data_IF_233276666736
#
_entry.id   IF_233276666736
#
_cell.length_a   1.000
_cell.length_b   1.000
_cell.length_c   1.000
_cell.angle_alpha   90.00
_cell.angle_beta   90.00
_cell.angle_gamma   90.00
#
_symmetry.space_group_name_H-M   'P 1'
#
loop_
_entity.id
_entity.type
_entity.pdbx_description
1 polymer ?
#
# COMPACT_ATOMS: atom_id res chain seq x y z
N UNK A 1 26.95 -9.55 2.14
CA UNK A 1 27.21 -9.50 1.12
C UNK A 1 25.44 -10.44 0.48
N UNK A 2 23.93 -9.50 0.37
CA UNK A 2 23.04 -10.16 0.47
C UNK A 2 23.11 -10.70 -0.99
N UNK A 3 22.52 -12.17 -0.91
CA UNK A 3 22.67 -12.45 -2.71
C UNK A 3 21.66 -11.78 -3.21
N UNK A 4 21.49 -11.47 -4.84
CA UNK A 4 20.52 -10.95 -5.31
C UNK A 4 19.54 -11.39 -5.13
N UNK A 5 18.93 -12.72 -5.16
CA UNK A 5 17.93 -13.73 -4.79
C UNK A 5 16.98 -12.91 -3.41
N UNK A 6 17.98 -12.64 -2.37
CA UNK A 6 17.18 -12.42 -1.39
C UNK A 6 16.50 -11.37 -0.93
N UNK A 7 17.21 -10.44 -2.56
CA UNK A 7 16.83 -8.76 -1.99
C UNK A 7 15.56 -8.29 -1.67
N UNK A 8 14.24 -8.86 -3.17
CA UNK A 8 12.96 -8.80 -2.74
C UNK A 8 12.21 -9.28 -1.40
N UNK A 9 12.75 -10.04 -0.68
CA UNK A 9 12.23 -10.55 0.62
C UNK A 9 12.97 -9.72 1.82
N UNK A 10 14.34 -8.73 1.62
CA UNK A 10 14.71 -7.67 2.54
C UNK A 10 14.23 -6.55 2.45
N UNK A 11 13.67 -5.89 0.89
CA UNK A 11 13.20 -5.24 0.65
C UNK A 11 11.49 -4.82 0.99
N UNK A 12 10.61 -6.31 0.66
CA UNK A 12 9.73 -6.05 1.30
C UNK A 12 9.47 -6.39 3.15
N UNK A 13 10.29 -6.52 3.62
CA UNK A 13 10.44 -6.55 5.20
C UNK A 13 10.57 -5.14 5.43
N UNK A 14 11.57 -4.30 4.88
CA UNK A 14 12.16 -2.87 5.25
C UNK A 14 10.74 -1.93 4.66
N UNK A 15 10.59 -2.32 3.80
CA UNK A 15 9.05 -1.54 3.33
C UNK A 15 7.87 -1.31 4.57
N UNK A 16 7.35 -3.03 4.87
CA UNK A 16 5.82 -3.38 5.61
C UNK A 16 6.27 -2.52 6.98
N UNK A 17 7.62 -2.90 7.42
CA UNK A 17 8.05 -2.78 9.11
C UNK A 17 8.07 -1.16 8.95
N UNK A 18 8.91 -0.79 8.33
CA UNK A 18 8.70 0.67 8.06
C UNK A 18 7.65 1.66 8.30
N UNK A 19 6.87 0.82 7.86
CA UNK A 19 4.83 1.49 7.08
C UNK A 19 4.26 1.15 8.33
N UNK A 20 4.48 0.09 8.99
CA UNK A 20 4.21 -0.05 11.03
C UNK A 20 4.65 0.88 11.82
N UNK A 21 5.96 1.08 11.75
CA UNK A 21 6.67 1.91 12.79
C UNK A 21 5.95 3.30 12.41
N UNK A 22 5.76 3.67 11.42
CA UNK A 22 5.58 4.88 11.19
C UNK A 22 4.28 5.31 11.34
N UNK A 23 3.17 4.47 11.21
CA UNK A 23 2.06 4.59 12.10
C UNK A 23 2.18 4.30 13.13
N UNK A 24 2.50 3.32 14.43
CA UNK A 24 2.86 3.52 15.55
C UNK A 24 3.24 4.83 16.04
N UNK A 25 4.04 5.68 15.31
CA UNK A 25 4.95 6.71 15.93
C UNK A 25 4.18 7.92 15.72
N UNK A 26 3.51 7.21 15.15
CA UNK A 26 2.11 9.06 14.58
C UNK A 26 1.13 9.07 15.39
N UNK A 27 0.61 7.62 16.32
CA UNK A 27 -0.50 7.52 17.01
C UNK A 27 0.05 7.79 18.69
N UNK A 28 1.04 7.94 18.95
CA UNK A 28 1.82 7.77 20.22
C UNK A 28 2.85 9.53 19.91
N UNK A 29 2.90 10.21 18.78
CA UNK A 29 4.09 11.65 19.20
C UNK A 29 3.04 12.48 18.16
N UNK A 30 4.01 13.79 18.84
CA UNK A 30 3.80 14.93 18.02
C UNK A 30 3.41 15.08 16.22
N UNK A 31 2.76 15.93 16.11
CA UNK A 31 2.60 15.73 14.25
C UNK A 31 3.53 15.54 13.83
N UNK A 32 3.93 15.09 12.78
CA UNK A 32 5.26 15.45 12.09
C UNK A 32 5.01 16.22 10.64
N UNK A 33 5.78 17.10 10.47
CA UNK A 33 6.28 18.25 9.15
C UNK A 33 6.57 17.27 7.96
N UNK A 34 7.40 15.86 7.83
CA UNK A 34 7.25 15.12 6.35
C UNK A 34 5.71 14.63 6.24
N UNK A 35 5.97 15.07 4.99
CA UNK A 35 5.20 13.66 4.64
C UNK A 35 5.40 12.44 4.68
N UNK A 36 4.65 11.40 4.50
CA UNK A 36 4.72 10.01 5.44
C UNK A 36 5.68 9.32 4.31
N UNK A 37 5.28 9.87 2.92
CA UNK A 37 6.30 8.85 1.96
C UNK A 37 7.40 9.08 1.60
N UNK A 38 7.53 10.33 2.30
CA UNK A 38 9.30 10.70 2.30
C UNK A 38 9.82 10.58 4.01
N UNK A 39 8.98 10.07 4.96
CA UNK A 39 9.60 9.74 5.73
C UNK A 39 9.79 8.06 5.96
N UNK A 40 9.09 7.40 5.18
CA UNK A 40 9.29 5.91 4.44
C UNK A 40 10.51 5.93 3.99
N UNK A 41 11.05 6.47 2.91
CA UNK A 41 11.64 6.48 2.09
C UNK A 41 13.57 7.04 2.93
N UNK A 42 12.96 7.83 3.98
CA UNK A 42 13.57 8.58 4.80
C UNK A 42 14.15 7.30 5.71
N UNK A 43 13.67 6.51 6.14
CA UNK A 43 14.05 5.28 7.16
C UNK A 43 15.54 4.49 6.53
N UNK A 44 16.48 4.24 8.02
CA UNK A 44 17.72 3.97 7.49
C UNK A 44 17.31 2.75 7.08
N UNK A 45 16.53 1.95 7.27
CA UNK A 45 16.10 0.51 7.19
C UNK A 45 15.67 0.09 5.40
N UNK A 46 14.68 1.29 5.08
CA UNK A 46 14.54 1.38 3.67
C UNK A 46 15.53 2.16 2.89
N UNK A 47 16.24 2.93 3.27
CA UNK A 47 17.34 3.42 2.27
C UNK A 47 18.35 2.33 2.24
N UNK A 48 18.84 1.31 3.25
CA UNK A 48 19.48 0.16 3.18
C UNK A 48 18.97 -0.45 2.02
N UNK A 49 18.09 -1.23 2.17
CA UNK A 49 17.19 -1.90 1.60
C UNK A 49 16.99 -1.31 -0.20
N UNK A 50 16.64 -0.32 -0.40
CA UNK A 50 17.04 -0.03 -1.72
C UNK A 50 18.12 0.20 -2.16
N UNK A 51 19.58 0.92 -1.62
CA UNK A 51 20.48 0.82 -1.99
C UNK A 51 21.43 -0.24 -2.53
N UNK A 52 20.91 -1.11 -2.25
CA UNK A 52 21.49 -2.67 -2.80
C UNK A 52 20.74 -2.95 -4.24
N UNK A 53 19.84 -1.99 -4.52
CA UNK A 53 18.83 -2.45 -6.01
C UNK A 53 19.86 -1.90 -6.78
N UNK A 54 20.41 -2.61 -7.55
CA UNK A 54 21.01 -1.81 -8.88
C UNK A 54 19.97 -1.47 -9.89
N UNK A 55 20.73 -0.23 -10.34
CA UNK A 55 19.70 0.89 -11.05
C UNK A 55 18.71 1.22 -10.50
N UNK A 56 18.62 1.46 -9.09
CA UNK A 56 17.46 1.95 -8.67
C UNK A 56 16.98 3.28 -8.80
N UNK A 57 15.57 3.13 -8.80
CA UNK A 57 14.68 4.73 -9.45
C UNK A 57 15.14 5.63 -8.23
N UNK A 58 15.21 7.09 -9.09
CA UNK A 58 14.97 8.22 -7.89
C UNK A 58 14.03 8.39 -7.03
N UNK A 59 13.97 9.14 -5.87
CA UNK A 59 13.27 9.19 -4.85
C UNK A 59 11.70 9.18 -5.43
N UNK A 60 11.29 10.20 -6.52
CA UNK A 60 10.40 9.87 -7.00
C UNK A 60 9.75 8.70 -7.39
N UNK A 61 10.47 7.97 -8.38
CA UNK A 61 10.14 6.53 -8.93
C UNK A 61 10.10 5.42 -7.98
N UNK A 62 10.81 5.69 -6.29
CA UNK A 62 10.54 4.82 -5.32
C UNK A 62 9.08 5.36 -5.30
N UNK A 63 8.66 6.31 -4.66
CA UNK A 63 7.26 6.46 -4.34
C UNK A 63 6.01 5.79 -4.83
N UNK A 64 6.70 6.39 -6.49
CA UNK A 64 5.67 5.49 -7.87
C UNK A 64 5.48 4.03 -7.56
N UNK A 65 6.76 3.40 -7.03
CA UNK A 65 6.96 1.88 -7.30
C UNK A 65 6.06 1.49 -5.59
N UNK A 66 6.38 1.82 -4.40
CA UNK A 66 5.61 2.02 -3.09
C UNK A 66 4.14 1.95 -3.20
N UNK A 67 3.54 2.97 -4.37
CA UNK A 67 1.87 3.30 -4.69
C UNK A 67 1.64 1.81 -4.85
N UNK A 68 2.42 1.70 -5.99
CA UNK A 68 1.74 0.88 -6.82
C UNK A 68 2.06 -0.74 -6.05
N UNK A 69 2.80 -1.05 -5.20
CA UNK A 69 2.98 -1.98 -3.90
C UNK A 69 1.25 -1.68 -3.28
N UNK A 70 1.46 -0.41 -2.66
CA UNK A 70 0.22 -0.61 -2.31
C UNK A 70 -1.16 -0.77 -2.68
N UNK A 71 -1.23 -0.16 -4.07
CA UNK A 71 -2.02 -1.14 -5.13
C UNK A 71 -2.34 -2.42 -5.28
N UNK A 72 -1.44 -3.28 -5.25
CA UNK A 72 -0.88 -4.75 -5.36
C UNK A 72 -1.63 -5.52 -3.78
N UNK A 73 -1.18 -4.67 -2.94
CA UNK A 73 -1.34 -5.09 -1.89
C UNK A 73 -3.22 -4.78 -1.13
N UNK A 74 -4.08 -3.84 -1.82
CA UNK A 74 -5.45 -3.99 -1.96
C UNK A 74 -5.87 -4.94 -2.31
N UNK A 75 -5.46 -5.22 -4.13
CA UNK A 75 -5.87 -6.29 -4.64
C UNK A 75 -6.20 -7.55 -3.96
N UNK A 76 -5.35 -7.80 -3.19
CA UNK A 76 -4.97 -9.35 -2.08
C UNK A 76 -5.51 -9.43 -1.45
N UNK A 77 -5.93 -8.33 -0.41
CA UNK A 77 -6.69 -8.05 0.78
C UNK A 77 -8.93 -7.75 0.02
N UNK A 78 -8.77 -7.23 -0.97
CA UNK A 78 -10.25 -6.86 -1.37
C UNK A 78 -11.20 -8.15 -1.20
N UNK A 79 -10.43 -9.47 -1.70
CA UNK A 79 -11.60 -10.55 -1.89
C UNK A 79 -12.26 -10.80 -0.23
N UNK A 80 -11.66 -10.60 0.89
CA UNK A 80 -12.20 -10.51 2.42
C UNK A 80 -13.01 -9.32 2.43
N UNK A 81 -13.07 -8.37 1.83
CA UNK A 81 -14.33 -7.07 1.74
C UNK A 81 -15.47 -8.27 0.59
N UNK A 82 -14.89 -8.52 -0.69
CA UNK A 82 -16.09 -8.93 -1.33
C UNK A 82 -16.76 -10.49 -0.58
N UNK A 83 -15.84 -10.79 -0.15
CA UNK A 83 -16.97 -12.47 0.69
C UNK A 83 -17.61 -11.72 1.37
N UNK A 84 -17.56 -10.61 2.40
CA UNK A 84 -18.39 -10.23 3.37
C UNK A 84 -19.68 -9.54 3.65
N UNK A 85 -19.37 -8.34 2.17
CA UNK A 85 -20.19 -7.70 1.59
C UNK A 85 -20.46 -7.70 -0.14
N UNK A 86 -21.00 -8.72 -0.14
CA UNK A 86 -21.02 -8.91 -1.61
C UNK A 86 -21.60 -7.63 -3.06
N UNK A 87 -22.84 -7.25 -1.97
CA UNK A 87 -23.70 -6.40 -2.69
C UNK A 87 -22.83 -5.04 -2.93
N UNK A 88 -21.87 -4.54 -1.90
CA UNK A 88 -20.90 -3.18 -1.38
C UNK A 88 -19.99 -3.60 -2.25
N UNK A 89 -20.04 -2.75 -3.92
CA UNK A 89 -18.68 -3.09 -4.56
C UNK A 89 -17.99 -1.92 -4.72
N UNK A 90 -17.89 -0.55 -3.71
CA UNK A 90 -17.41 0.24 -3.88
C UNK A 90 -15.81 0.30 -3.87
N UNK A 91 -15.34 -0.64 -2.63
CA UNK A 91 -13.76 -0.96 -2.49
C UNK A 91 -13.70 -1.50 -3.13
N UNK A 92 -14.40 -2.41 -4.19
CA UNK A 92 -13.71 -3.44 -5.40
C UNK A 92 -13.44 -2.67 -6.31
N UNK A 93 -14.44 -1.55 -7.01
CA UNK A 93 -14.23 -0.32 -7.78
C UNK A 93 -12.76 0.56 -7.84
N UNK A 94 -12.65 0.77 -6.22
CA UNK A 94 -11.78 1.96 -5.69
C UNK A 94 -10.56 0.86 -6.45
N UNK A 95 -10.11 -0.45 -5.97
CA UNK A 95 -9.01 -1.27 -6.09
C UNK A 95 -9.19 -0.96 -7.46
N UNK A 96 -10.68 -1.20 -8.80
CA UNK A 96 -9.98 -1.38 -10.36
C UNK A 96 -9.41 -0.43 -10.97
N UNK A 97 -9.78 0.95 -10.41
CA UNK A 97 -9.38 2.66 -10.35
C UNK A 97 -8.49 2.59 -10.41
N UNK A 98 -7.57 2.01 -8.97
CA UNK A 98 -5.89 2.00 -8.24
C UNK A 98 -5.27 1.27 -9.60
N UNK A 99 -5.61 0.19 -10.09
CA UNK A 99 -4.83 -0.61 -10.69
C UNK A 99 -4.80 0.11 -12.57
N UNK A 100 -6.00 0.85 -12.77
CA UNK A 100 -5.86 1.37 -13.98
C UNK A 100 -4.59 2.28 -14.19
N UNK A 101 -4.25 3.09 -12.53
CA UNK A 101 -3.53 3.97 -12.26
C UNK A 101 -2.01 3.04 -12.42
N UNK A 102 -2.24 2.48 -11.77
CA UNK A 102 -1.01 1.13 -11.67
C UNK A 102 0.00 0.63 -12.96
N UNK A 103 -1.39 0.24 -14.07
CA UNK A 103 -0.64 0.10 -15.47
C UNK A 103 -0.60 1.56 -15.84
N UNK A 104 -0.81 2.24 -16.08
CA UNK A 104 -0.77 3.97 -16.81
C UNK A 104 -1.05 4.90 -15.92
N UNK A 105 0.51 4.80 -15.02
CA UNK A 105 0.63 6.15 -13.80
C UNK A 105 0.73 7.49 -14.45
N UNK A 106 -0.80 7.91 -14.74
CA UNK A 106 -0.71 9.49 -15.60
C UNK A 106 -1.62 10.33 -14.42
N UNK A 107 -1.76 11.60 -14.07
CA UNK A 107 -2.66 12.37 -13.73
C UNK A 107 -3.82 12.12 -13.61
N UNK A 108 -4.52 12.10 -15.18
CA UNK A 108 -6.02 11.41 -15.68
C UNK A 108 -6.38 10.13 -14.92
N UNK A 109 -5.62 8.89 -14.47
CA UNK A 109 -5.75 8.06 -13.52
C UNK A 109 -5.52 7.90 -12.62
N UNK A 110 -4.87 8.88 -11.85
CA UNK A 110 -4.76 9.37 -10.68
C UNK A 110 -5.85 10.35 -9.76
N UNK A 111 -6.62 10.74 -10.44
CA UNK A 111 -7.74 11.38 -10.08
C UNK A 111 -8.61 10.65 -10.35
N UNK A 112 -9.06 9.89 -11.43
CA UNK A 112 -10.35 8.64 -11.80
C UNK A 112 -10.13 7.71 -10.12
N UNK A 113 -8.92 6.92 -10.31
CA UNK A 113 -9.10 6.59 -8.32
C UNK A 113 -9.35 7.14 -7.55
N UNK A 114 -8.59 8.77 -7.22
CA UNK A 114 -9.48 9.25 -5.98
C UNK A 114 -10.55 9.47 -5.69
N UNK A 115 -11.34 9.84 -7.24
CA UNK A 115 -12.87 9.69 -7.08
C UNK A 115 -13.08 9.38 -6.47
N UNK A 116 -12.81 7.88 -6.79
CA UNK A 116 -13.61 6.13 -5.90
C UNK A 116 -13.38 6.25 -4.44
N UNK A 117 -12.11 6.54 -4.16
CA UNK A 117 -12.10 6.69 -2.65
C UNK A 117 -13.11 6.62 -1.25
N UNK A 118 -13.71 8.19 -1.19
CA UNK A 118 -14.91 8.57 -0.56
C UNK A 118 -15.91 7.18 -0.84
N UNK A 119 -16.42 6.48 -1.39
CA UNK A 119 -17.35 5.31 -1.77
C UNK A 119 -16.95 4.27 -0.88
N UNK A 120 -15.77 3.96 -1.28
CA UNK A 120 -14.65 2.87 -0.46
C UNK A 120 -14.72 2.84 0.92
N UNK A 121 -14.19 4.56 1.32
CA UNK A 121 -14.14 4.46 2.87
C UNK A 121 -14.99 4.22 3.41
N UNK A 122 -16.65 5.56 3.19
CA UNK A 122 -18.20 5.16 3.63
C UNK A 122 -18.89 3.63 3.54
N UNK A 123 -18.36 2.90 2.74
CA UNK A 123 -18.71 1.48 3.24
C UNK A 123 -18.13 0.66 3.74
N UNK A 124 -16.69 1.30 4.06
CA UNK A 124 -15.66 0.27 4.75
C UNK A 124 -16.03 0.96 6.31
N UNK A 125 -16.53 2.20 6.60
CA UNK A 125 -16.22 2.95 7.82
C UNK A 125 -17.74 2.38 8.52
N UNK A 126 -18.68 1.87 7.39
CA UNK A 126 -19.77 1.98 8.44
C UNK A 126 -20.13 0.44 8.69
N UNK A 127 -18.88 -0.47 8.40
CA UNK A 127 -18.53 -1.62 8.59
C UNK A 127 -17.66 -2.02 9.79
N UNK A 128 -17.19 -0.44 10.01
CA UNK A 128 -16.09 -1.20 11.13
C UNK A 128 -16.78 -1.50 12.47
N UNK A 129 -18.14 -1.50 12.81
CA UNK A 129 -18.43 -2.41 13.99
C UNK A 129 -19.35 -3.54 13.65
N UNK A 130 -19.31 -3.94 12.53
CA UNK A 130 -19.27 -5.54 12.04
C UNK A 130 -18.02 -6.42 12.24
N UNK A 131 -18.39 -7.46 11.98
CA UNK A 131 -17.75 -8.69 12.06
C UNK A 131 -17.98 -9.20 10.59
N UNK A 132 -16.84 -9.69 10.49
CA UNK A 132 -15.36 -9.51 10.38
C UNK A 132 -14.76 -7.98 10.41
N UNK A 133 -14.21 -8.03 11.29
CA UNK A 133 -13.27 -6.52 11.11
C UNK A 133 -12.17 -6.46 10.17
N UNK A 134 -11.52 -7.41 9.93
CA UNK A 134 -10.60 -7.68 9.11
C UNK A 134 -11.12 -7.46 7.49
N UNK A 135 -12.38 -7.44 7.30
CA UNK A 135 -13.25 -6.83 5.67
C UNK A 135 -13.37 -5.52 6.09
N UNK A 136 -13.13 -5.23 7.03
CA UNK A 136 -13.50 -3.28 7.13
C UNK A 136 -12.18 -3.14 6.71
N UNK A 137 -11.12 -3.37 7.29
CA UNK A 137 -9.85 -3.37 7.16
C UNK A 137 -9.79 -3.39 5.74
N UNK A 138 -9.60 -4.34 5.22
CA UNK A 138 -9.76 -4.31 3.04
C UNK A 138 -10.56 -3.82 2.63
N UNK A 139 -11.92 -3.18 3.13
CA UNK A 139 -12.49 -2.21 2.38
C UNK A 139 -11.61 -0.78 2.79
N UNK A 140 -11.47 -0.64 4.06
CA UNK A 140 -10.51 0.64 4.16
C UNK A 140 -9.10 0.87 3.08
N UNK A 141 -8.32 -0.50 3.07
CA UNK A 141 -7.36 -0.13 2.33
C UNK A 141 -7.36 -0.09 0.84
N UNK A 142 -8.39 -0.49 0.19
CA UNK A 142 -9.09 -0.21 -1.56
C UNK A 142 -9.23 1.43 -1.20
N UNK A 143 -9.98 2.16 -0.35
CA UNK A 143 -10.04 3.60 -0.32
C UNK A 143 -8.89 4.00 -0.49
N UNK A 144 -7.75 3.42 0.71
CA UNK A 144 -6.43 4.69 0.72
C UNK A 144 -5.82 3.95 -0.51
N UNK A 145 -5.85 3.10 -1.42
CA UNK A 145 -5.13 2.50 -2.25
C UNK A 145 -5.33 3.69 -3.86
N UNK A 146 -6.60 3.57 -3.27
CA UNK A 146 -7.38 4.85 -5.08
C UNK A 146 -7.16 5.99 -4.55
N UNK A 147 -6.79 6.48 -3.36
CA UNK A 147 -6.62 7.83 -2.67
C UNK A 147 -4.94 7.81 -3.13
N UNK A 148 -4.06 7.24 -3.03
CA UNK A 148 -2.42 7.14 -2.95
C UNK A 148 -1.88 7.73 -4.16
N UNK A 149 -2.41 7.08 -5.04
CA UNK A 149 -2.01 7.97 -6.58
C UNK A 149 -1.76 9.22 -6.70
N UNK A 150 -2.95 10.00 -6.18
CA UNK A 150 -3.17 11.60 -6.10
C UNK A 150 -2.08 12.56 -5.26
N UNK A 151 -2.30 11.59 -3.82
CA UNK A 151 -1.87 12.43 -2.97
C UNK A 151 -0.50 11.35 -1.71
N UNK A 152 0.03 10.55 -2.37
CA UNK A 152 0.60 9.97 -2.30
C UNK A 152 0.84 9.43 -0.34
N UNK A 153 0.51 9.97 0.64
CA UNK A 153 0.34 9.77 2.18
C UNK A 153 -0.40 8.29 2.27
N UNK A 154 -1.45 8.43 1.25
CA UNK A 154 -2.63 7.23 1.44
C UNK A 154 -1.74 5.75 1.03
N UNK A 155 -0.60 5.87 1.13
CA UNK A 155 0.16 4.52 0.07
C UNK A 155 -0.02 4.07 1.54
N UNK A 156 1.12 4.34 2.83
CA UNK A 156 1.33 4.07 3.77
C UNK A 156 0.21 3.43 4.79
N UNK A 157 -0.90 3.72 4.86
CA UNK A 157 -1.93 3.62 5.30
C UNK A 157 -2.60 2.50 4.34
N UNK A 158 -2.65 2.37 3.45
CA UNK A 158 -2.84 1.59 2.55
C UNK A 158 -2.31 0.05 2.51
N UNK A 159 -0.60 -0.24 2.89
CA UNK A 159 0.12 -1.06 3.72
C UNK A 159 -0.02 -1.54 4.76
N UNK A 160 -0.65 -0.38 5.71
CA UNK A 160 -0.74 -0.94 7.31
C UNK A 160 -2.15 -1.71 7.21
N UNK A 161 -3.00 -0.66 6.53
CA UNK A 161 -4.39 -1.50 6.03
C UNK A 161 -4.90 -2.84 5.77
N UNK A 162 -3.76 -3.88 4.93
CA UNK A 162 -3.22 -4.52 4.61
C UNK A 162 -2.98 -5.59 5.36
N UNK A 163 -1.45 -5.13 6.18
CA UNK A 163 -1.47 -6.01 7.60
C UNK A 163 -2.56 -5.96 8.53
N UNK A 164 -3.53 -4.75 8.87
CA UNK A 164 -4.39 -5.15 9.83
C UNK A 164 -5.86 -6.16 8.98
N UNK A 165 -5.89 -6.65 7.85
CA UNK A 165 -6.33 -7.19 7.10
C UNK A 165 -6.11 -9.04 6.98
N UNK A 166 -5.24 -9.39 6.93
CA UNK A 166 -4.41 -9.96 6.79
C UNK A 166 -3.17 -10.69 7.44
N UNK A 167 -2.48 -9.68 8.11
CA UNK A 167 -1.67 -9.98 9.18
C UNK A 167 -0.06 -9.33 8.44
N UNK A 168 0.91 -9.22 9.03
CA UNK A 168 2.10 -8.45 8.69
C UNK A 168 3.00 -9.49 8.16
N UNK A 169 2.86 -10.40 8.24
CA UNK A 169 3.91 -11.66 7.87
C UNK A 169 3.40 -12.02 6.03
N UNK A 170 2.01 -12.40 6.08
CA UNK A 170 1.26 -12.04 4.68
C UNK A 170 1.36 -11.13 3.38
N UNK A 171 1.49 -9.72 4.13
CA UNK A 171 1.82 -8.52 3.99
C UNK A 171 3.23 -8.77 3.19
N UNK A 172 3.89 -8.82 3.80
CA UNK A 172 5.67 -9.15 3.53
C UNK A 172 5.70 -10.03 2.57
N UNK A 173 5.36 -11.74 2.50
CA UNK A 173 5.13 -12.20 1.41
C UNK A 173 4.58 -12.00 0.21
N UNK A 174 3.70 -11.07 0.28
CA UNK A 174 2.93 -10.37 -0.86
C UNK A 174 4.07 -9.73 -1.53
N UNK A 175 4.66 -8.62 -0.46
CA UNK A 175 5.26 -7.57 -1.10
C UNK A 175 6.56 -7.96 -1.52
N UNK A 176 7.02 -9.54 -1.02
CA UNK A 176 8.36 -9.83 -2.05
C UNK A 176 7.88 -10.17 -3.33
N UNK A 177 6.93 -10.85 -3.82
CA UNK A 177 6.35 -11.45 -4.74
C UNK A 177 5.69 -10.11 -5.57
N UNK A 178 5.26 -8.95 -5.30
CA UNK A 178 5.55 -7.79 -6.37
C UNK A 178 7.04 -7.28 -6.54
N UNK A 179 7.94 -7.21 -5.39
CA UNK A 179 9.01 -6.88 -5.78
C UNK A 179 10.24 -7.65 -6.71
N UNK A 180 9.96 -8.76 -6.15
CA UNK A 180 10.43 -10.07 -7.14
C UNK A 180 10.39 -9.80 -8.65
N UNK A 181 8.73 -9.42 -9.30
CA UNK A 181 8.21 -9.29 -10.61
C UNK A 181 8.83 -7.95 -10.84
N UNK A 182 8.97 -6.81 -9.90
CA UNK A 182 9.07 -5.60 -10.35
C UNK A 182 10.39 -4.94 -10.39
N UNK A 183 11.55 -5.86 -10.00
CA UNK A 183 12.60 -5.53 -10.29
C UNK A 183 13.32 -6.91 -11.47
N UNK A 184 12.87 -7.17 -11.61
CA UNK A 184 13.27 -8.60 -12.99
C UNK A 184 12.95 -7.49 -14.18
N UNK A 185 11.75 -6.69 -14.22
CA UNK A 185 11.16 -6.02 -15.72
C UNK A 185 11.86 -4.83 -15.91
N UNK A 186 13.02 -4.46 -15.43
CA UNK A 186 13.77 -3.63 -15.12
C UNK A 186 15.13 -4.10 -15.46
#
# INVERSE_FOLDING_TARGET
MTTLDAMPGVLAAAVVEAALELVGAQENGPPSRLRADDALLASARVKAAIAEVPGAPDAEGWKQVITRLAVFLARGVVKRWSNAYPDRLEPLRAVEAAEAWAACPCAHHAEAAAETAPGAARQAMAAWRSSPKEAAWAGRTAAWAADAPKYGWQTIAAIVGACRATGSKEVIAMAERFFSAELRSR
#
